data_IF_292715820092
#
_entry.id   IF_292715820092
#
_cell.length_a   1.000
_cell.length_b   1.000
_cell.length_c   1.000
_cell.angle_alpha   90.00
_cell.angle_beta   90.00
_cell.angle_gamma   90.00
#
_symmetry.space_group_name_H-M   'P 1'
#
loop_
_entity.id
_entity.type
_entity.pdbx_description
1 polymer ?
#
# COMPACT_ATOMS: atom_id res chain seq x y z
N UNK A 1 -8.47 12.30 1.08
CA UNK A 1 -9.07 11.69 -0.66
C UNK A 1 -9.15 10.57 -0.23
N UNK A 2 -10.63 9.95 -0.39
CA UNK A 2 -10.92 8.39 -0.54
C UNK A 2 -11.08 8.19 -2.29
N UNK A 3 -10.45 6.76 -2.68
CA UNK A 3 -10.71 6.15 -3.77
C UNK A 3 -10.27 5.15 -3.52
N UNK A 4 -10.59 3.74 -5.14
CA UNK A 4 -10.53 2.80 -5.08
C UNK A 4 -8.87 2.45 -5.21
N UNK A 5 -7.90 2.70 -4.11
CA UNK A 5 -6.86 2.62 -4.88
C UNK A 5 -5.65 1.33 -4.79
N UNK A 6 -6.35 0.38 -4.28
CA UNK A 6 -6.59 -1.23 -4.58
C UNK A 6 -7.08 -2.04 -5.42
N UNK A 7 -8.05 -1.38 -6.66
CA UNK A 7 -8.86 -2.00 -7.66
C UNK A 7 -7.99 -2.71 -8.62
N UNK A 8 -7.05 -2.31 -9.13
CA UNK A 8 -6.48 -2.42 -10.20
C UNK A 8 -5.51 -4.12 -9.78
N UNK A 9 -5.32 -4.29 -8.50
CA UNK A 9 -4.55 -5.01 -7.88
C UNK A 9 -5.54 -6.04 -7.01
N UNK A 10 -6.02 -7.15 -8.10
CA UNK A 10 -6.61 -8.44 -7.55
C UNK A 10 -5.96 -9.42 -6.82
N UNK A 11 -6.10 -10.78 -6.99
CA UNK A 11 -5.88 -10.98 -5.60
C UNK A 11 -4.81 -11.98 -6.75
N UNK A 12 -5.19 -12.57 -7.96
CA UNK A 12 -4.12 -13.35 -9.20
C UNK A 12 -3.02 -12.07 -9.02
N UNK A 13 -3.30 -11.00 -8.73
CA UNK A 13 -1.56 -9.61 -8.89
C UNK A 13 -0.97 -9.80 -7.76
N UNK A 14 -1.64 -9.97 -6.42
CA UNK A 14 -0.96 -10.02 -5.45
C UNK A 14 0.15 -11.45 -5.79
N UNK A 15 -0.58 -12.53 -6.40
CA UNK A 15 0.47 -13.47 -6.04
C UNK A 15 1.43 -13.55 -7.35
N UNK A 16 0.77 -13.29 -8.14
CA UNK A 16 1.94 -12.68 -9.08
C UNK A 16 2.98 -11.72 -8.45
N UNK A 17 2.34 -10.64 -7.68
CA UNK A 17 3.91 -9.74 -7.07
C UNK A 17 4.93 -10.91 -6.16
N UNK A 18 3.80 -11.61 -5.67
CA UNK A 18 4.86 -12.68 -4.55
C UNK A 18 5.69 -13.59 -5.59
N UNK A 19 5.36 -14.07 -6.27
CA UNK A 19 6.27 -14.85 -7.65
C UNK A 19 6.99 -13.98 -7.89
N UNK A 20 7.01 -13.09 -8.55
CA UNK A 20 8.22 -12.17 -8.87
C UNK A 20 9.35 -11.83 -8.17
N UNK A 21 8.94 -11.88 -6.97
CA UNK A 21 10.13 -11.46 -5.74
C UNK A 21 10.33 -12.25 -5.13
N UNK A 22 9.89 -13.61 -5.37
CA UNK A 22 10.67 -14.89 -5.23
C UNK A 22 11.74 -15.76 -6.36
N UNK A 23 10.99 -15.75 -7.48
CA UNK A 23 12.12 -15.88 -8.85
C UNK A 23 13.36 -15.50 -8.58
N UNK A 24 13.92 -14.34 -8.67
CA UNK A 24 15.62 -13.72 -8.51
C UNK A 24 16.13 -14.49 -7.49
N UNK A 25 15.52 -14.69 -6.19
CA UNK A 25 16.08 -15.48 -5.02
C UNK A 25 16.18 -16.76 -5.12
N UNK A 26 15.58 -17.55 -5.82
CA UNK A 26 15.18 -19.14 -5.96
C UNK A 26 14.38 -19.22 -4.47
N UNK A 27 13.64 -18.40 -4.12
CA UNK A 27 13.27 -18.61 -2.78
C UNK A 27 11.30 -19.70 -3.40
N UNK A 28 10.73 -20.23 -2.11
CA UNK A 28 9.65 -20.94 -2.46
C UNK A 28 8.67 -20.20 -2.85
N UNK A 29 7.82 -20.25 -3.77
CA UNK A 29 6.73 -19.93 -4.00
C UNK A 29 5.56 -20.56 -3.64
N UNK A 30 5.23 -20.44 -2.45
CA UNK A 30 4.01 -21.46 -1.62
C UNK A 30 3.16 -20.53 -1.16
N UNK A 31 1.12 -20.61 -1.44
CA UNK A 31 0.67 -20.14 -0.06
C UNK A 31 0.58 -20.98 1.45
N UNK A 32 0.74 -20.29 2.48
CA UNK A 32 0.64 -21.23 3.81
C UNK A 32 -0.90 -21.41 3.54
N UNK A 33 -0.99 -22.48 4.79
CA UNK A 33 -2.20 -23.70 5.07
C UNK A 33 -3.49 -22.01 5.54
N UNK A 34 -3.15 -21.75 6.54
CA UNK A 34 -3.93 -20.95 7.23
C UNK A 34 -3.98 -19.26 6.49
N UNK A 35 -3.17 -18.80 6.46
CA UNK A 35 -2.82 -17.56 6.14
C UNK A 35 -3.62 -17.07 5.07
N UNK A 36 -3.15 -18.45 3.72
CA UNK A 36 -3.44 -17.20 2.46
C UNK A 36 -5.33 -17.39 2.20
N UNK A 37 -5.76 -18.14 2.55
CA UNK A 37 -7.40 -18.23 2.02
C UNK A 37 -7.90 -17.17 3.07
N UNK A 38 -7.66 -16.68 4.15
CA UNK A 38 -7.84 -15.92 4.80
C UNK A 38 -7.43 -14.35 4.56
N UNK A 39 -6.18 -14.49 3.94
CA UNK A 39 -6.25 -13.28 3.20
C UNK A 39 -6.46 -12.72 2.50
N UNK A 40 -7.02 -13.92 1.37
CA UNK A 40 -7.55 -13.71 0.25
C UNK A 40 -9.07 -12.65 0.14
N UNK A 41 -9.77 -13.34 1.25
CA UNK A 41 -11.03 -13.13 1.58
C UNK A 41 -11.37 -11.54 2.03
N UNK A 42 -10.20 -11.60 2.96
CA UNK A 42 -9.69 -9.90 3.34
C UNK A 42 -9.10 -8.74 2.18
N UNK A 43 -8.94 -9.21 1.43
CA UNK A 43 -8.62 -8.40 0.41
C UNK A 43 -10.00 -7.92 -0.74
N UNK A 44 -10.34 -9.61 -1.00
CA UNK A 44 -11.32 -9.72 -2.04
C UNK A 44 -12.64 -8.47 -1.67
N UNK A 45 -12.70 -8.69 -0.32
CA UNK A 45 -13.85 -7.68 0.03
C UNK A 45 -13.75 -6.09 0.51
N UNK A 46 -12.25 -5.83 0.25
CA UNK A 46 -12.07 -4.56 0.51
C UNK A 46 -11.22 -3.72 -0.73
N UNK A 47 -10.21 -4.60 -1.59
CA UNK A 47 -10.00 -3.73 -2.75
C UNK A 47 -10.43 -2.68 -3.57
N UNK A 48 -11.52 -3.38 -3.68
CA UNK A 48 -12.40 -2.34 -4.87
C UNK A 48 -12.96 -0.98 -4.46
N UNK A 49 -12.87 -1.06 -2.83
CA UNK A 49 -13.70 -0.03 -2.09
C UNK A 49 -13.11 1.52 -1.97
N UNK A 50 -13.87 1.98 -1.96
CA UNK A 50 -12.91 3.64 -1.56
C UNK A 50 -12.56 3.60 -0.60
N UNK A 51 -11.30 4.25 -0.30
CA UNK A 51 -10.29 4.41 1.14
C UNK A 51 -9.54 5.54 0.71
N UNK A 52 -8.91 5.55 2.30
CA UNK A 52 -7.90 6.65 2.07
C UNK A 52 -6.37 5.90 1.81
N UNK A 53 -5.12 6.65 1.31
CA UNK A 53 -4.27 5.91 1.48
C UNK A 53 -3.77 5.33 2.28
N UNK A 54 -4.08 5.93 3.88
CA UNK A 54 -3.86 5.74 4.99
C UNK A 54 -4.51 4.01 5.31
N UNK A 55 -5.72 3.98 5.01
CA UNK A 55 -6.09 3.01 5.04
C UNK A 55 -6.09 1.21 3.73
N UNK A 56 -5.82 2.27 3.09
CA UNK A 56 -4.69 1.08 1.96
C UNK A 56 -3.34 0.59 2.20
N UNK A 57 -2.82 1.63 3.34
CA UNK A 57 -1.40 0.90 3.72
C UNK A 57 -1.74 0.10 4.44
N UNK A 58 -2.57 0.19 5.84
CA UNK A 58 -2.96 -0.58 6.66
C UNK A 58 -3.66 -2.06 6.33
N UNK A 59 -4.53 -1.83 5.49
CA UNK A 59 -4.88 -2.92 4.71
C UNK A 59 -3.82 -3.55 4.35
N UNK A 60 -3.04 -3.42 3.22
CA UNK A 60 -1.53 -4.00 2.98
C UNK A 60 -0.82 -4.54 4.39
N UNK A 61 -0.44 -4.03 5.40
CA UNK A 61 0.28 -4.31 6.58
C UNK A 61 -0.58 -5.63 7.10
N UNK A 62 -2.56 -5.29 7.25
CA UNK A 62 -2.49 -6.73 7.77
C UNK A 62 -2.81 -7.99 7.40
N UNK A 63 -3.11 -7.82 5.81
CA UNK A 63 -2.78 -8.37 4.81
C UNK A 63 -0.92 -9.27 4.74
N UNK A 64 -0.24 -8.61 5.30
CA UNK A 64 1.46 -9.18 5.67
C UNK A 64 1.26 -9.66 7.23
N UNK A 65 0.59 -9.60 8.10
CA UNK A 65 0.78 -9.68 9.42
C UNK A 65 -0.48 -11.49 8.95
N UNK A 66 -1.33 -11.82 8.51
CA UNK A 66 -1.96 -12.99 7.98
C UNK A 66 -0.81 -13.68 7.25
N UNK A 67 0.34 -13.52 6.80
CA UNK A 67 1.50 -14.38 6.16
C UNK A 67 0.82 -14.95 5.37
N UNK A 68 0.13 -14.74 4.01
CA UNK A 68 -0.43 -15.43 2.76
C UNK A 68 0.63 -16.56 1.98
N UNK A 69 1.78 -16.00 2.13
CA UNK A 69 2.80 -16.92 1.25
C UNK A 69 3.88 -17.67 2.58
N UNK A 70 4.79 -18.70 1.67
CA UNK A 70 6.18 -18.67 2.40
C UNK A 70 6.63 -17.74 2.84
N UNK A 71 7.35 -17.01 1.69
CA UNK A 71 8.30 -16.62 1.65
C UNK A 71 7.77 -14.84 0.97
N UNK A 72 8.85 -13.95 1.67
CA UNK A 72 8.29 -12.15 1.16
C UNK A 72 6.83 -11.28 1.66
N UNK A 73 6.06 -12.22 2.72
CA UNK A 73 5.02 -11.94 2.89
C UNK A 73 4.91 -10.16 2.41
N UNK A 74 5.54 -9.31 3.63
CA UNK A 74 5.64 -7.72 3.68
C UNK A 74 6.19 -7.04 2.49
N UNK A 75 6.88 -7.93 2.17
CA UNK A 75 7.81 -6.88 0.61
C UNK A 75 6.63 -7.03 -0.65
N UNK A 76 5.51 -8.40 -0.69
CA UNK A 76 4.48 -8.76 -1.56
C UNK A 76 3.75 -7.15 -1.65
N UNK A 77 3.49 -6.66 -0.53
CA UNK A 77 2.42 -6.15 0.11
C UNK A 77 3.19 -4.32 0.19
N UNK A 78 4.21 -4.59 -0.04
CA UNK A 78 5.45 -3.22 0.12
C UNK A 78 5.33 -2.47 -1.08
N UNK A 79 5.45 -4.07 -2.31
CA UNK A 79 5.37 -3.75 -3.62
C UNK A 79 3.81 -3.41 -3.83
N UNK A 80 3.59 -3.34 -3.63
CA UNK A 80 1.74 -2.75 -4.41
C UNK A 80 1.62 -1.64 -3.00
N UNK A 81 1.71 -1.24 -2.38
CA UNK A 81 2.12 -0.10 -1.89
C UNK A 81 2.80 0.92 -2.64
N UNK A 82 3.73 0.91 -3.00
CA UNK A 82 4.50 1.52 -3.42
C UNK A 82 4.41 1.96 -5.06
N UNK A 83 3.41 1.06 -6.00
CA UNK A 83 3.22 1.16 -6.78
C UNK A 83 1.91 2.00 -7.02
N UNK A 84 1.16 1.90 -6.01
CA UNK A 84 -0.18 3.39 -5.33
C UNK A 84 0.42 4.22 -5.61
N UNK A 85 1.27 4.52 -4.67
CA UNK A 85 1.89 5.86 -4.44
C UNK A 85 2.85 6.46 -5.99
N UNK A 86 3.15 5.54 -6.67
CA UNK A 86 3.91 6.12 -7.82
C UNK A 86 3.18 6.20 -8.50
N UNK A 87 1.50 6.24 -8.78
CA UNK A 87 0.78 6.64 -9.57
C UNK A 87 0.00 7.71 -8.84
N UNK A 88 0.87 8.47 -7.76
CA UNK A 88 0.49 10.14 -7.41
C UNK A 88 0.75 11.20 -8.46
N UNK A 89 0.61 12.10 -8.43
CA UNK A 89 0.64 13.56 -8.79
C UNK A 89 1.07 13.99 -8.00
N UNK A 90 2.64 14.05 -7.51
CA UNK A 90 3.37 15.12 -6.44
C UNK A 90 4.79 15.17 -6.22
N UNK A 91 4.89 15.98 -5.76
CA UNK A 91 6.63 15.89 -6.01
C UNK A 91 7.45 15.11 -5.85
N UNK A 92 8.23 14.90 -6.49
CA UNK A 92 8.99 13.56 -6.51
C UNK A 92 9.75 13.16 -5.17
N UNK A 93 10.38 14.28 -4.25
CA UNK A 93 10.41 13.88 -3.11
C UNK A 93 9.98 13.65 -2.32
N UNK A 94 8.58 14.22 -2.27
CA UNK A 94 7.16 13.45 -1.28
C UNK A 94 6.77 12.04 -1.83
N UNK A 95 6.92 12.08 -3.05
CA UNK A 95 6.53 10.55 -3.52
C UNK A 95 7.36 9.14 -2.73
N UNK A 96 9.13 9.64 -3.01
CA UNK A 96 10.10 9.33 -2.18
C UNK A 96 10.01 8.81 -1.03
N UNK A 97 9.40 9.75 0.17
CA UNK A 97 9.16 10.19 1.17
C UNK A 97 8.01 9.44 1.89
N UNK A 98 6.78 9.07 1.08
CA UNK A 98 5.48 8.46 1.24
C UNK A 98 6.40 6.99 0.97
N UNK A 99 6.29 6.69 -0.04
CA UNK A 99 7.64 5.00 -0.32
C UNK A 99 8.01 4.67 0.29
N UNK A 100 8.62 5.57 0.96
CA UNK A 100 9.84 5.06 1.92
C UNK A 100 9.09 4.53 3.48
N UNK A 101 8.12 5.28 3.85
CA UNK A 101 7.37 5.50 5.24
C UNK A 101 6.00 4.32 5.38
N UNK A 102 5.46 4.20 4.10
CA UNK A 102 4.62 3.28 4.25
C UNK A 102 4.83 2.19 3.71
N UNK A 103 6.05 1.66 3.30
CA UNK A 103 7.26 0.25 3.01
C UNK A 103 7.16 -0.09 5.11
N UNK A 104 7.83 0.86 5.21
CA UNK A 104 8.29 0.37 6.91
C UNK A 104 6.55 0.47 7.33
N UNK A 105 5.64 0.96 7.46
CA UNK A 105 4.50 0.55 8.02
C UNK A 105 3.70 -1.17 7.63
N UNK A 106 3.92 -1.06 6.27
CA UNK A 106 3.45 -2.31 5.88
C UNK A 106 4.31 -3.36 6.72
N UNK A 107 5.84 -3.53 6.16
CA UNK A 107 6.67 -4.01 6.68
C UNK A 107 5.97 -4.37 8.14
N UNK A 108 5.60 -3.12 9.29
CA UNK A 108 6.17 -3.31 10.48
C UNK A 108 6.84 -3.28 11.17
N UNK A 109 7.86 -2.55 10.80
CA UNK A 109 9.07 -1.84 11.12
C UNK A 109 8.55 0.09 11.69
N UNK A 110 7.77 0.39 11.03
CA UNK A 110 7.20 1.67 11.01
C UNK A 110 7.55 2.56 13.04
N UNK A 111 8.42 3.03 13.00
CA UNK A 111 8.56 4.08 14.63
C UNK A 111 7.09 5.05 14.61
N UNK A 112 7.10 5.17 15.71
CA UNK A 112 5.09 6.74 15.82
C UNK A 112 5.92 7.62 15.64
N UNK A 113 6.96 8.41 15.15
CA UNK A 113 7.29 9.42 14.52
C UNK A 113 7.33 9.17 12.88
N UNK A 114 7.66 7.94 12.40
CA UNK A 114 7.51 7.53 11.02
C UNK A 114 6.08 7.71 10.62
N UNK A 115 4.82 6.92 11.07
CA UNK A 115 3.63 7.12 11.33
C UNK A 115 2.81 8.75 11.08
N UNK A 116 3.93 9.22 12.37
CA UNK A 116 3.25 10.97 12.60
C UNK A 116 3.67 11.65 11.21
N UNK A 117 4.78 11.48 10.43
CA UNK A 117 5.31 11.81 9.27
C UNK A 117 4.36 11.16 7.75
N UNK A 118 4.58 9.96 7.80
CA UNK A 118 3.13 9.46 6.99
C UNK A 118 1.71 10.52 7.05
N UNK A 119 1.37 10.67 8.40
CA UNK A 119 -0.06 11.33 8.38
C UNK A 119 0.41 12.42 7.97
N UNK A 120 1.01 13.25 7.92
CA UNK A 120 1.84 15.12 8.09
C UNK A 120 1.76 15.15 6.65
N UNK A 121 2.52 13.95 5.71
CA UNK A 121 2.25 14.33 4.13
C UNK A 121 0.63 14.09 3.72
N UNK A 122 0.45 13.02 4.30
CA UNK A 122 -0.98 12.56 3.81
C UNK A 122 -2.20 13.93 3.78
N UNK A 123 -1.84 14.55 4.77
CA UNK A 123 -2.99 15.69 5.52
C UNK A 123 -3.04 17.10 4.49
N UNK A 124 -1.11 16.91 4.17
CA UNK A 124 -1.08 18.29 3.46
C UNK A 124 -1.15 17.98 1.90
N UNK A 125 -1.64 16.59 1.39
CA UNK A 125 -1.58 16.22 0.19
C UNK A 125 -3.24 16.28 -0.18
N UNK A 126 -4.51 16.26 0.80
CA UNK A 126 -5.42 16.67 1.07
C UNK A 126 -6.10 18.14 1.47
N UNK A 127 -5.01 19.16 2.38
CA UNK A 127 -5.29 20.45 2.02
C UNK A 127 -4.93 21.05 0.92
N UNK A 128 -4.55 20.52 -0.07
CA UNK A 128 -3.78 21.49 -1.42
C UNK A 128 -5.06 22.53 -1.76
N UNK A 129 -4.90 23.44 -1.75
CA UNK A 129 -6.26 24.35 -2.33
C UNK A 129 -6.28 24.16 -4.10
N UNK A 130 -6.91 23.37 -5.01
CA UNK A 130 -6.78 23.86 -6.06
C UNK A 130 -8.05 24.87 -6.41
N UNK A 131 -7.51 26.17 -6.32
CA UNK A 131 -8.27 27.56 -7.18
C UNK A 131 -7.28 28.86 -6.84
N UNK A 132 -6.56 29.17 -7.85
CA UNK A 132 -6.67 31.03 -7.43
C UNK A 132 -8.68 31.66 -7.27
N UNK A 133 -8.41 33.21 -6.04
CA UNK A 133 -9.33 33.15 -6.07
C UNK A 133 -10.03 34.31 -7.20
N UNK A 134 -11.50 33.81 -7.21
CA UNK A 134 -12.02 34.35 -8.73
C UNK A 134 -11.63 35.72 -8.23
N UNK A 135 -11.08 36.53 -8.98
CA UNK A 135 -10.95 38.14 -9.28
C UNK A 135 -12.75 38.42 -9.74
N UNK A 136 -13.42 39.21 -8.63
CA UNK A 136 -14.30 39.88 -8.57
C UNK A 136 -14.34 41.09 -9.37
N UNK A 137 -15.17 41.88 -10.50
CA UNK A 137 -15.20 43.11 -10.16
C UNK A 137 -15.85 43.90 -9.54
#
# INVERSE_FOLDING_TARGET
MKRPWLEPFTWPVIVETNRQLCLPKGALHQPTSDGCEQTRQLWESRHRRPMTLSEATDLCRRCHQLAPFCNFNGNTFVAVIRRVIARLEVPPEQAAALRSLAAHIVAGTATPEERTAFAGILDRLNSTPGAPPATQP
#
